data_IF_561591276167
#
_entry.id   IF_561591276167
#
_cell.length_a   1.000
_cell.length_b   1.000
_cell.length_c   1.000
_cell.angle_alpha   90.00
_cell.angle_beta   90.00
_cell.angle_gamma   90.00
#
_symmetry.space_group_name_H-M   'P 1'
#
loop_
_entity.id
_entity.type
_entity.pdbx_description
1 polymer ?
#
# COMPACT_ATOMS: atom_id res chain seq x y z
N UNK A 1 5.86 13.38 -30.67
CA UNK A 1 4.94 14.77 -30.13
C UNK A 1 3.58 14.25 -29.75
N UNK A 2 2.74 13.91 -30.14
CA UNK A 2 1.16 13.58 -29.38
C UNK A 2 1.41 12.55 -28.27
N UNK A 3 2.55 12.02 -27.27
CA UNK A 3 2.44 11.50 -26.26
C UNK A 3 2.80 12.14 -25.14
N UNK A 4 3.55 13.26 -25.42
CA UNK A 4 4.12 14.43 -24.66
C UNK A 4 3.56 15.71 -24.07
N UNK A 5 2.40 15.46 -24.61
CA UNK A 5 1.19 15.77 -24.15
C UNK A 5 -0.13 15.48 -23.20
N UNK A 6 0.05 14.14 -23.00
CA UNK A 6 -1.19 13.57 -22.44
C UNK A 6 -0.73 13.48 -20.68
N UNK A 7 -1.76 13.42 -19.88
CA UNK A 7 -1.54 13.33 -18.57
C UNK A 7 -0.84 11.87 -18.10
N UNK A 8 0.01 12.31 -17.23
CA UNK A 8 0.93 11.01 -17.01
C UNK A 8 0.16 9.77 -16.09
N UNK A 9 -0.04 8.87 -16.24
CA UNK A 9 -0.52 7.47 -15.27
C UNK A 9 0.38 7.79 -13.96
N UNK A 10 0.02 7.51 -12.50
CA UNK A 10 0.37 7.80 -11.36
C UNK A 10 0.45 6.39 -10.31
N UNK A 11 1.98 6.49 -10.07
CA UNK A 11 2.15 5.38 -8.86
C UNK A 11 2.42 5.90 -7.70
N UNK A 12 1.52 5.71 -6.63
CA UNK A 12 1.85 6.27 -5.47
C UNK A 12 2.65 5.46 -4.31
N UNK A 13 3.83 5.28 -4.15
CA UNK A 13 4.65 4.31 -3.70
C UNK A 13 5.16 4.50 -2.36
N UNK A 14 4.55 3.69 -1.44
CA UNK A 14 4.86 3.71 -0.10
C UNK A 14 6.15 2.94 0.71
N UNK A 15 6.88 3.63 1.55
CA UNK A 15 8.20 2.68 2.12
C UNK A 15 7.48 1.96 3.51
N UNK A 16 8.43 1.12 3.80
CA UNK A 16 8.05 0.21 4.78
C UNK A 16 8.78 0.74 5.95
N UNK A 17 8.59 0.16 7.42
CA UNK A 17 8.81 0.79 8.80
C UNK A 17 10.34 1.20 8.47
N UNK A 18 11.18 2.05 9.15
CA UNK A 18 12.27 2.80 9.57
C UNK A 18 12.39 3.30 8.00
N UNK A 19 11.67 2.78 6.93
CA UNK A 19 12.27 3.48 5.55
C UNK A 19 11.72 5.20 5.43
N UNK A 20 12.25 5.81 4.61
CA UNK A 20 12.02 7.09 3.92
C UNK A 20 11.55 7.05 2.41
N UNK A 21 11.01 8.21 1.71
CA UNK A 21 10.60 8.64 0.48
C UNK A 21 11.54 8.12 -0.65
N UNK A 22 13.43 8.03 -0.20
CA UNK A 22 14.01 8.00 -1.23
C UNK A 22 14.10 6.43 -1.60
N UNK A 23 13.75 5.40 -0.70
CA UNK A 23 14.43 4.25 -0.64
C UNK A 23 14.12 3.57 -1.46
N UNK A 24 13.01 3.95 -2.00
CA UNK A 24 12.72 2.66 -3.59
C UNK A 24 13.40 3.38 -4.67
N UNK A 25 13.80 4.99 -4.85
CA UNK A 25 14.49 4.94 -6.02
C UNK A 25 16.08 4.99 -6.03
N UNK A 26 16.57 4.35 -4.14
CA UNK A 26 17.85 4.23 -4.29
C UNK A 26 18.44 2.53 -4.21
N UNK A 27 17.17 1.62 -4.21
CA UNK A 27 17.85 0.49 -3.36
C UNK A 27 16.69 -0.51 -4.67
N UNK A 28 15.82 0.31 -5.57
CA UNK A 28 15.64 -0.10 -6.53
C UNK A 28 15.51 0.51 -8.20
N UNK A 29 14.91 -0.51 -8.83
CA UNK A 29 15.45 0.15 -10.53
C UNK A 29 13.98 0.73 -10.93
N UNK A 30 13.24 1.50 -9.98
CA UNK A 30 12.00 1.87 -10.08
C UNK A 30 12.51 3.10 -10.72
N UNK A 31 13.07 3.64 -11.47
CA UNK A 31 13.21 4.90 -11.98
C UNK A 31 13.40 4.44 -13.68
N UNK A 32 14.23 3.28 -14.31
CA UNK A 32 13.82 2.59 -15.19
C UNK A 32 12.56 2.37 -15.72
N UNK A 33 12.21 2.17 -14.37
CA UNK A 33 10.69 1.15 -14.67
C UNK A 33 9.62 2.30 -15.03
N UNK A 34 9.59 3.38 -14.37
CA UNK A 34 8.54 4.48 -14.64
C UNK A 34 8.73 5.24 -15.87
N UNK A 35 9.85 5.06 -16.44
CA UNK A 35 10.67 5.45 -17.46
C UNK A 35 10.20 5.13 -18.72
N UNK A 36 10.56 3.76 -18.65
CA UNK A 36 9.57 2.95 -19.63
C UNK A 36 8.00 2.35 -19.85
N UNK A 37 7.35 2.84 -18.60
CA UNK A 37 5.60 2.69 -18.94
C UNK A 37 5.20 4.80 -18.90
N UNK A 38 6.47 5.31 -18.95
CA UNK A 38 5.79 6.77 -19.32
C UNK A 38 4.88 7.16 -18.16
N UNK A 39 5.29 6.73 -16.58
CA UNK A 39 4.16 7.16 -15.60
C UNK A 39 5.13 7.73 -14.27
N UNK A 40 4.07 8.84 -13.82
CA UNK A 40 4.67 9.54 -12.62
C UNK A 40 4.80 8.82 -11.33
N UNK A 41 5.80 8.65 -10.59
CA UNK A 41 6.26 7.47 -9.69
C UNK A 41 5.92 9.14 -8.19
N UNK A 42 4.99 8.66 -7.26
CA UNK A 42 4.97 9.66 -6.31
C UNK A 42 5.13 8.68 -4.87
N UNK A 43 6.61 9.49 -4.36
CA UNK A 43 6.95 8.62 -3.16
C UNK A 43 7.08 9.61 -1.94
N UNK A 44 5.82 9.58 -1.14
CA UNK A 44 5.62 10.58 0.39
C UNK A 44 6.29 9.79 1.18
N UNK A 45 6.79 10.64 2.40
CA UNK A 45 7.30 10.12 3.59
C UNK A 45 6.12 9.82 4.84
N UNK A 46 5.91 9.16 5.50
CA UNK A 46 4.87 9.14 6.26
C UNK A 46 5.91 8.26 7.51
N UNK A 47 7.21 8.76 8.07
CA UNK A 47 7.27 8.20 9.25
C UNK A 47 7.31 6.51 9.62
N UNK A 48 6.97 6.23 10.71
CA UNK A 48 6.81 4.98 11.29
C UNK A 48 5.22 5.10 11.42
N UNK A 49 4.11 6.02 11.18
CA UNK A 49 2.68 5.64 11.17
C UNK A 49 1.80 5.11 10.88
N UNK A 50 2.19 4.09 10.08
CA UNK A 50 1.60 2.67 9.36
C UNK A 50 0.31 3.52 8.48
N UNK A 51 0.54 4.29 7.86
CA UNK A 51 -0.63 4.98 7.49
C UNK A 51 -1.53 5.49 7.48
N UNK A 52 -1.73 5.54 9.05
CA UNK A 52 -2.92 5.36 10.51
C UNK A 52 -2.96 7.19 10.13
N UNK A 53 -4.13 7.40 10.79
CA UNK A 53 -4.62 8.85 11.48
C UNK A 53 -4.72 8.51 12.53
N UNK A 54 -3.15 9.20 13.04
CA UNK A 54 -3.07 9.57 14.82
C UNK A 54 -4.22 10.44 15.26
N UNK A 55 -3.69 10.99 16.56
CA UNK A 55 -4.93 11.40 17.17
C UNK A 55 -4.62 12.98 17.40
N UNK A 56 -2.99 13.22 16.85
CA UNK A 56 -2.67 14.70 17.10
C UNK A 56 -2.78 15.66 15.70
N UNK A 57 -2.91 16.74 15.72
CA UNK A 57 -2.74 17.41 14.75
C UNK A 57 -1.52 16.92 13.95
N UNK A 58 -1.43 16.84 12.53
CA UNK A 58 -0.29 16.56 11.73
C UNK A 58 -0.06 15.16 11.48
N UNK A 59 -1.00 14.32 12.30
CA UNK A 59 -0.69 13.06 11.73
C UNK A 59 -1.40 12.12 11.52
N UNK A 60 -2.49 12.81 10.40
CA UNK A 60 -3.50 12.28 9.68
C UNK A 60 -2.77 11.86 8.26
N UNK A 61 -1.79 10.62 8.67
CA UNK A 61 -1.13 9.82 7.39
C UNK A 61 -2.20 9.34 6.33
N UNK A 62 -2.91 8.74 6.78
CA UNK A 62 -4.47 7.56 6.01
C UNK A 62 -4.91 9.10 5.10
N UNK A 63 -5.55 9.63 5.58
CA UNK A 63 -5.86 11.06 4.51
C UNK A 63 -4.99 11.39 4.35
N UNK A 64 -3.79 11.73 4.22
CA UNK A 64 -2.86 12.34 3.28
C UNK A 64 -2.49 11.74 2.64
N UNK A 65 -2.22 9.96 2.10
CA UNK A 65 -1.88 9.42 1.26
C UNK A 65 -3.20 9.48 0.43
N UNK A 66 -4.47 9.15 1.30
CA UNK A 66 -5.83 8.51 0.41
C UNK A 66 -6.01 9.72 -0.20
N UNK A 67 -6.05 11.05 -0.22
CA UNK A 67 -6.58 11.99 -0.78
C UNK A 67 -6.09 13.06 -1.11
N UNK A 68 -5.22 14.02 0.06
CA UNK A 68 -4.74 14.71 0.24
C UNK A 68 -3.96 15.31 -0.90
N UNK A 69 -2.99 14.06 -0.71
CA UNK A 69 -1.56 13.69 -1.58
C UNK A 69 -1.81 13.91 -3.04
N UNK A 70 -3.13 13.05 -3.38
CA UNK A 70 -3.23 13.33 -4.45
C UNK A 70 -3.51 14.14 -5.31
N UNK A 71 -4.79 15.16 -4.33
CA UNK A 71 -5.05 16.34 -4.78
C UNK A 71 -4.24 17.73 -4.84
N UNK A 72 -3.14 17.28 -4.19
CA UNK A 72 -1.84 18.28 -4.17
C UNK A 72 -1.14 18.11 -5.38
N UNK A 73 -0.97 16.81 -5.81
CA UNK A 73 0.21 16.08 -6.92
C UNK A 73 -0.49 16.21 -8.17
N UNK A 74 -1.89 16.36 -8.40
CA UNK A 74 -2.23 16.82 -9.74
C UNK A 74 -2.46 18.30 -9.69
N UNK A 75 -2.59 18.86 -8.80
CA UNK A 75 -2.58 20.75 -9.04
C UNK A 75 -1.28 21.27 -9.67
N UNK A 76 -0.03 20.11 -8.71
CA UNK A 76 1.18 20.64 -9.25
C UNK A 76 1.92 19.98 -10.78
N UNK A 77 1.76 18.98 -10.88
CA UNK A 77 1.68 18.08 -12.41
C UNK A 77 1.29 17.49 -13.08
N UNK A 78 1.19 17.58 -14.38
CA UNK A 78 0.16 16.99 -15.19
C UNK A 78 0.12 15.63 -15.18
N UNK A 79 -1.15 15.45 -14.11
CA UNK A 79 -1.14 13.90 -13.87
C UNK A 79 -2.78 13.85 -14.36
N UNK A 80 -3.08 12.70 -14.80
CA UNK A 80 -3.90 11.72 -15.04
C UNK A 80 -5.42 12.30 -14.00
N UNK A 81 -6.42 12.53 -14.10
CA UNK A 81 -7.29 12.64 -12.74
C UNK A 81 -8.42 11.79 -13.08
N UNK A 82 -8.49 10.49 -13.80
CA UNK A 82 -8.85 9.29 -14.20
C UNK A 82 -8.60 8.17 -13.03
N UNK A 83 -9.47 7.73 -12.21
CA UNK A 83 -9.76 7.02 -11.08
C UNK A 83 -8.35 5.52 -11.52
N UNK A 84 -8.78 5.13 -12.82
CA UNK A 84 -7.87 4.12 -13.71
C UNK A 84 -6.82 3.83 -13.81
N UNK A 85 -6.26 5.88 -14.06
CA UNK A 85 -5.05 5.36 -14.12
C UNK A 85 -3.64 5.94 -12.92
N UNK A 86 -4.28 5.78 -11.55
CA UNK A 86 -3.76 5.90 -10.58
C UNK A 86 -3.98 4.88 -10.01
N UNK A 87 -2.36 4.18 -9.27
CA UNK A 87 -2.49 3.45 -8.45
C UNK A 87 -1.46 3.33 -7.21
N UNK A 88 -1.84 3.02 -6.29
CA UNK A 88 -1.15 2.98 -4.62
C UNK A 88 -0.24 1.52 -4.40
N UNK A 89 0.86 1.73 -4.48
CA UNK A 89 1.50 0.42 -4.08
C UNK A 89 2.62 0.98 -2.66
N UNK A 90 2.99 -0.70 -1.78
CA UNK A 90 4.25 -0.43 -1.10
C UNK A 90 4.64 -1.51 -0.75
N UNK A 91 5.83 -1.69 0.18
CA UNK A 91 6.18 -2.81 0.97
C UNK A 91 6.12 -2.81 2.17
N UNK A 92 5.53 -3.90 2.89
CA UNK A 92 5.81 -3.73 4.46
C UNK A 92 4.62 -2.84 5.31
N UNK A 93 4.72 -2.20 6.37
CA UNK A 93 4.15 -0.85 6.51
C UNK A 93 3.29 -0.41 5.35
N UNK A 94 3.94 0.25 4.41
CA UNK A 94 3.63 0.52 2.92
C UNK A 94 2.85 0.05 2.21
N UNK A 95 2.80 -1.03 2.28
CA UNK A 95 2.24 -2.64 2.03
C UNK A 95 0.53 -2.32 1.99
N UNK A 96 0.34 -2.36 3.47
CA UNK A 96 -0.58 -2.48 4.45
C UNK A 96 -1.27 -1.49 4.31
N UNK A 97 -0.25 -0.12 4.10
CA UNK A 97 -1.27 1.14 4.30
C UNK A 97 -1.49 1.58 2.77
N UNK A 98 -1.03 0.89 1.55
CA UNK A 98 -1.08 0.91 0.23
C UNK A 98 -3.00 0.27 0.21
N UNK A 99 -2.75 -0.66 0.50
CA UNK A 99 -4.36 -1.82 1.01
C UNK A 99 -5.36 -0.52 1.64
N UNK A 100 -5.22 -0.65 2.66
CA UNK A 100 -5.79 -0.10 3.45
C UNK A 100 -5.96 1.62 2.73
N UNK A 101 -5.53 2.22 2.29
CA UNK A 101 -5.62 3.84 1.37
C UNK A 101 -6.86 3.55 0.83
N UNK A 102 -6.57 2.43 -0.43
CA UNK A 102 -7.49 2.23 -1.45
C UNK A 102 -8.89 1.50 -1.11
N UNK A 103 -8.92 1.22 -0.14
CA UNK A 103 -10.37 0.30 0.25
C UNK A 103 -11.34 1.78 1.09
N UNK A 104 -10.37 2.76 2.10
CA UNK A 104 -10.85 3.59 2.48
C UNK A 104 -11.61 5.29 1.30
N UNK A 105 -10.18 5.23 0.46
CA UNK A 105 -10.57 5.91 -0.31
C UNK A 105 -10.82 5.38 -2.02
N UNK A 106 -11.61 4.47 -2.15
CA UNK A 106 -11.37 3.82 -3.18
C UNK A 106 -12.07 4.49 -4.66
N UNK A 107 -12.73 5.64 -4.63
CA UNK A 107 -13.19 6.42 -5.09
C UNK A 107 -11.57 7.39 -6.23
N UNK A 108 -10.58 6.78 -5.14
CA UNK A 108 -9.38 8.01 -6.03
C UNK A 108 -8.31 6.59 -6.57
N UNK A 109 -8.05 5.27 -6.67
CA UNK A 109 -7.69 4.95 -7.26
C UNK A 109 -7.88 3.33 -7.80
N UNK A 110 -7.58 2.88 -9.24
CA UNK A 110 -7.90 1.80 -9.84
C UNK A 110 -7.35 1.28 -9.69
N UNK A 111 -6.23 1.09 -8.70
CA UNK A 111 -5.34 -0.42 -8.34
C UNK A 111 -4.85 -0.33 -6.85
N UNK A 112 -4.38 -1.08 -6.34
CA UNK A 112 -3.48 -1.30 -5.16
C UNK A 112 -3.07 -2.36 -5.06
N UNK A 113 -1.62 -2.20 -4.55
CA UNK A 113 -0.51 -3.51 -4.27
C UNK A 113 0.27 -3.31 -3.26
N UNK A 114 0.33 -4.36 -2.57
CA UNK A 114 1.22 -5.08 -1.15
C UNK A 114 2.04 -5.86 -1.43
N UNK A 115 3.18 -5.51 -1.18
CA UNK A 115 4.48 -6.45 -0.90
C UNK A 115 4.88 -7.05 0.30
N UNK A 116 5.06 -8.17 0.45
CA UNK A 116 5.84 -8.31 2.30
C UNK A 116 4.51 -7.67 2.94
N UNK A 117 3.13 -6.99 2.67
CA UNK A 117 2.41 -6.43 3.22
C UNK A 117 2.51 -6.94 4.92
N UNK A 118 2.48 -5.93 5.90
CA UNK A 118 2.19 -6.22 7.69
C UNK A 118 1.12 -5.82 8.03
N UNK A 119 0.08 -6.72 7.77
CA UNK A 119 -1.31 -6.95 8.35
C UNK A 119 -1.38 -6.96 9.69
N UNK A 120 -0.76 -6.85 10.62
CA UNK A 120 0.01 -7.08 12.14
C UNK A 120 -1.53 -7.39 12.58
N UNK A 121 -1.59 -8.57 13.31
CA UNK A 121 -2.16 -9.50 14.49
C UNK A 121 -1.45 -9.50 15.83
N UNK A 122 -2.37 -10.26 16.46
CA UNK A 122 -1.59 -10.43 18.00
C UNK A 122 -0.85 -10.84 18.40
N UNK A 123 -0.48 -11.65 17.16
CA UNK A 123 0.78 -13.05 16.87
C UNK A 123 2.04 -12.64 16.77
N UNK A 124 1.95 -11.28 15.78
CA UNK A 124 3.30 -10.58 15.31
C UNK A 124 3.70 -9.93 17.36
N UNK A 125 2.96 -9.16 18.05
CA UNK A 125 3.16 -8.63 19.50
C UNK A 125 4.22 -9.49 20.57
N UNK A 126 5.03 -8.75 21.30
CA UNK A 126 5.98 -9.42 22.45
C UNK A 126 6.35 -8.50 23.55
N UNK A 127 6.51 -8.29 24.46
CA UNK A 127 6.79 -6.94 25.32
C UNK A 127 8.92 -6.93 25.02
N UNK A 128 8.89 -8.40 24.62
CA UNK A 128 10.81 -8.33 24.20
C UNK A 128 11.10 -7.97 22.87
N UNK A 129 9.61 -7.77 21.94
CA UNK A 129 10.00 -7.13 21.09
C UNK A 129 10.74 -6.13 20.42
N UNK A 130 12.10 -5.76 19.57
CA UNK A 130 12.23 -4.11 19.93
C UNK A 130 11.24 -3.21 19.14
N UNK A 131 10.11 -4.22 18.39
CA UNK A 131 9.27 -3.10 17.58
C UNK A 131 8.03 -3.36 18.02
N UNK A 132 7.62 -4.43 17.51
CA UNK A 132 6.11 -5.05 17.32
C UNK A 132 5.81 -5.01 18.78
N UNK A 133 5.78 -4.81 20.47
CA UNK A 133 5.07 -4.31 21.40
C UNK A 133 3.43 -3.99 21.38
N UNK A 134 2.99 -4.30 22.82
CA UNK A 134 1.70 -4.27 23.05
C UNK A 134 1.46 -2.22 23.13
N UNK A 135 2.61 -1.81 23.77
CA UNK A 135 2.54 -0.65 24.01
C UNK A 135 2.52 0.71 22.64
N UNK A 136 3.82 0.08 22.10
CA UNK A 136 3.60 0.56 20.23
C UNK A 136 2.24 -0.06 19.71
N UNK A 137 1.76 -0.59 19.42
CA UNK A 137 0.36 -1.12 19.17
C UNK A 137 -0.50 -0.24 19.45
N UNK A 138 -0.98 -0.34 20.73
CA UNK A 138 -1.68 0.73 21.07
C UNK A 138 -1.49 2.07 20.58
N UNK A 139 -0.12 2.75 20.58
CA UNK A 139 0.38 3.96 20.01
C UNK A 139 -0.37 4.45 18.94
N UNK A 140 -0.08 3.53 17.91
CA UNK A 140 -0.77 3.51 16.29
C UNK A 140 -2.10 3.35 16.26
N UNK A 141 -2.58 2.12 16.36
CA UNK A 141 -3.86 1.93 16.51
C UNK A 141 -4.74 2.25 17.51
N UNK A 142 -4.57 3.05 18.74
CA UNK A 142 -5.65 3.09 20.11
C UNK A 142 -5.95 2.02 20.92
N UNK A 143 -5.82 0.68 20.24
CA UNK A 143 -5.48 -0.78 21.16
C UNK A 143 -5.09 -1.89 19.67
N UNK A 144 -4.97 -2.89 20.76
CA UNK A 144 -4.74 -4.17 19.93
C UNK A 144 -5.77 -4.74 19.14
N UNK A 145 -6.87 -4.60 19.64
CA UNK A 145 -8.20 -5.20 18.70
C UNK A 145 -8.10 -4.18 17.99
N UNK A 146 -8.16 -3.13 17.67
CA UNK A 146 -8.40 -1.88 16.24
C UNK A 146 -7.32 -2.44 15.43
N UNK A 147 -5.94 -2.85 15.84
CA UNK A 147 -4.67 -2.97 15.19
C UNK A 147 -5.22 -4.02 14.68
N UNK A 148 -5.47 -5.40 15.07
CA UNK A 148 -6.23 -6.68 14.16
C UNK A 148 -7.49 -6.53 13.43
N UNK A 149 -8.07 -5.44 13.40
CA UNK A 149 -9.45 -5.65 12.40
C UNK A 149 -8.90 -4.35 11.08
N UNK A 150 -8.29 -4.10 11.69
CA UNK A 150 -7.75 -2.42 10.66
C UNK A 150 -8.13 -2.51 9.48
N UNK A 151 -7.51 -3.43 8.73
CA UNK A 151 -6.94 -3.86 7.32
C UNK A 151 -8.28 -4.41 6.81
N UNK A 152 -8.76 -5.35 8.02
CA UNK A 152 -10.14 -6.09 7.51
C UNK A 152 -11.28 -4.76 7.08
N UNK A 153 -11.53 -4.14 8.21
CA UNK A 153 -12.55 -3.44 8.52
C UNK A 153 -12.52 -2.08 7.48
N UNK A 154 -11.73 -2.00 6.80
CA UNK A 154 -11.18 -1.27 5.82
C UNK A 154 -11.44 -2.00 4.32
N UNK A 155 -10.97 -3.26 4.18
CA UNK A 155 -11.97 -4.06 3.39
C UNK A 155 -13.85 -4.19 2.99
N UNK A 156 -14.45 -4.48 4.39
CA UNK A 156 -15.49 -4.37 4.47
C UNK A 156 -16.39 -3.01 4.54
N UNK A 157 -15.66 -1.87 4.92
CA UNK A 157 -16.62 -0.32 4.19
C UNK A 157 -16.31 -0.22 3.09
N UNK A 158 -15.28 -0.30 2.65
CA UNK A 158 -15.59 -0.58 0.80
C UNK A 158 -16.19 -1.26 0.51
N UNK A 159 -16.20 -2.73 0.51
CA UNK A 159 -17.75 -3.15 -0.25
C UNK A 159 -18.65 -2.42 0.28
N UNK A 160 -19.22 -1.90 1.55
CA UNK A 160 -20.43 -1.18 1.58
C UNK A 160 -20.46 0.22 0.83
N UNK A 161 -19.48 0.97 0.83
CA UNK A 161 -19.26 1.99 -0.20
C UNK A 161 -19.42 1.65 -1.85
N UNK A 162 -18.56 1.22 -1.95
CA UNK A 162 -18.61 0.89 -3.42
C UNK A 162 -19.66 -0.49 -4.06
N UNK A 163 -21.18 -0.52 -3.21
CA UNK A 163 -21.76 -1.35 -3.78
C UNK A 163 -22.75 -1.07 -5.01
N UNK A 164 -22.99 -2.17 -5.87
CA UNK A 164 -22.77 -1.76 -7.46
C UNK A 164 -21.68 -1.00 -8.30
N UNK A 165 -20.68 -1.09 -7.75
CA UNK A 165 -19.42 -0.53 -8.46
C UNK A 165 -18.38 -1.46 -8.44
N UNK A 166 -17.41 -1.26 -9.39
CA UNK A 166 -16.08 -1.66 -9.98
C UNK A 166 -15.25 -1.02 -8.33
N UNK A 167 -14.44 -2.49 -7.82
CA UNK A 167 -13.86 -2.40 -6.45
C UNK A 167 -12.46 -2.06 -7.45
N UNK A 168 -11.53 -1.00 -6.64
CA UNK A 168 -10.10 -1.08 -7.00
C UNK A 168 -10.06 -2.81 -7.07
N UNK A 169 -8.52 -2.88 -8.22
CA UNK A 169 -8.07 -3.91 -8.59
C UNK A 169 -6.96 -3.95 -7.18
N UNK A 170 -6.64 -5.16 -6.13
CA UNK A 170 -5.94 -5.72 -5.53
C UNK A 170 -5.10 -7.00 -6.02
N UNK A 171 -3.66 -6.56 -5.81
CA UNK A 171 -2.48 -7.44 -6.21
C UNK A 171 -1.49 -7.53 -4.47
N UNK A 172 -1.58 -8.95 -4.28
CA UNK A 172 -0.25 -9.14 -2.97
C UNK A 172 0.39 -9.90 -3.59
N UNK A 173 1.55 -9.68 -2.84
CA UNK A 173 2.97 -10.93 -2.98
C UNK A 173 3.15 -10.69 -2.07
N UNK A 174 3.90 -12.06 -1.66
CA UNK A 174 5.15 -12.15 -0.06
C UNK A 174 5.72 -13.28 -0.22
N UNK A 175 7.40 -12.79 0.04
CA UNK A 175 8.35 -13.98 -0.51
C UNK A 175 8.30 -15.44 0.80
N UNK A 176 8.37 -16.33 0.14
CA UNK A 176 7.72 -17.81 0.54
C UNK A 176 8.39 -18.32 1.74
N UNK A 177 10.32 -17.14 2.54
CA UNK A 177 10.15 -17.06 3.40
C UNK A 177 10.64 -15.97 4.36
N UNK A 178 9.71 -14.96 3.88
CA UNK A 178 9.63 -13.78 4.56
C UNK A 178 8.78 -14.32 6.06
N UNK A 179 8.98 -14.08 7.18
CA UNK A 179 8.41 -13.59 8.53
C UNK A 179 7.22 -12.81 8.41
N UNK A 180 6.11 -12.35 7.40
CA UNK A 180 5.43 -12.12 7.03
C UNK A 180 3.97 -12.66 6.16
N UNK A 181 4.90 -13.92 5.60
CA UNK A 181 4.07 -15.22 5.18
C UNK A 181 2.90 -15.41 5.33
N UNK A 182 2.89 -15.82 6.38
CA UNK A 182 1.48 -16.18 7.44
C UNK A 182 0.12 -15.50 7.28
N UNK A 183 1.18 -13.85 7.72
CA UNK A 183 -0.43 -13.04 7.94
C UNK A 183 -0.94 -12.53 6.60
N UNK A 184 0.18 -12.68 5.35
CA UNK A 184 -0.24 -12.85 3.76
C UNK A 184 -1.27 -13.30 3.43
N UNK A 185 -0.96 -14.73 4.05
CA UNK A 185 -2.14 -15.98 3.25
C UNK A 185 -3.21 -15.68 4.20
N UNK A 186 -3.12 -15.28 5.49
CA UNK A 186 -4.41 -15.13 6.04
C UNK A 186 -5.19 -13.74 5.05
N UNK A 187 -4.95 -12.68 5.17
CA UNK A 187 -5.64 -12.02 4.15
C UNK A 187 -5.66 -12.26 2.89
N UNK A 188 -5.04 -12.94 2.33
CA UNK A 188 -5.20 -13.36 0.89
C UNK A 188 -6.66 -14.53 1.27
N UNK A 189 -6.67 -15.38 2.13
CA UNK A 189 -8.07 -15.85 2.62
C UNK A 189 -9.27 -15.28 2.75
N UNK A 190 -8.72 -14.17 3.54
CA UNK A 190 -9.70 -13.40 4.28
C UNK A 190 -10.56 -12.28 2.73
N UNK A 191 -9.77 -11.99 2.10
CA UNK A 191 -10.29 -11.46 0.51
C UNK A 191 -11.07 -12.54 -0.24
N UNK A 192 -10.53 -13.91 -0.54
CA UNK A 192 -11.83 -14.99 -1.18
C UNK A 192 -12.89 -14.82 -0.59
N UNK A 193 -13.02 -15.31 1.02
CA UNK A 193 -14.47 -15.53 2.20
C UNK A 193 -15.34 -13.98 1.99
N UNK A 194 -14.52 -13.05 1.77
CA UNK A 194 -15.21 -11.81 0.87
C UNK A 194 -15.74 -11.49 0.26
N UNK A 195 -15.20 -12.47 -1.03
CA UNK A 195 -15.91 -12.31 -2.95
C UNK A 195 -15.14 -11.23 -3.40
N UNK A 196 -13.80 -10.85 -2.71
CA UNK A 196 -13.14 -9.81 -3.34
C UNK A 196 -12.27 -10.13 -4.12
N UNK A 197 -12.21 -10.31 -5.54
CA UNK A 197 -11.24 -10.90 -6.93
C UNK A 197 -9.94 -9.96 -6.74
N UNK A 198 -9.16 -10.68 -6.64
CA UNK A 198 -7.59 -10.07 -6.29
C UNK A 198 -6.42 -11.17 -6.78
N UNK A 199 -5.30 -10.49 -7.15
CA UNK A 199 -4.32 -10.93 -7.38
C UNK A 199 -3.17 -11.89 -6.31
N UNK A 200 -3.08 -12.80 -6.10
CA UNK A 200 -2.01 -12.90 -5.04
C UNK A 200 -1.07 -14.27 -5.67
N UNK A 201 0.15 -13.45 -4.97
CA UNK A 201 1.98 -14.26 -5.81
C UNK A 201 2.67 -15.00 -4.60
N UNK A 202 3.25 -15.55 -4.48
CA UNK A 202 3.74 -16.13 -3.54
C UNK A 202 5.49 -16.65 -3.99
N UNK A 203 6.54 -15.76 -4.00
CA UNK A 203 7.36 -15.54 -4.94
C UNK A 203 8.85 -16.20 -3.75
N UNK A 204 9.91 -16.76 -4.34
CA UNK A 204 11.12 -17.00 -3.66
C UNK A 204 11.76 -15.57 -3.14
N UNK A 205 11.98 -15.71 -1.88
CA UNK A 205 12.97 -14.67 -1.75
C UNK A 205 12.31 -14.41 0.35
N UNK A 206 12.91 -13.77 0.69
CA UNK A 206 12.52 -13.17 2.23
C UNK A 206 11.72 -11.96 2.12
N UNK A 207 11.61 -10.83 3.06
CA UNK A 207 11.61 -9.43 4.01
C UNK A 207 12.79 -8.45 3.19
N UNK A 208 12.68 -8.58 2.15
CA UNK A 208 14.30 -8.00 1.40
C UNK A 208 13.76 -7.63 0.09
N UNK A 209 14.97 -6.40 -0.05
CA UNK A 209 14.84 -5.19 -1.45
C UNK A 209 14.67 -6.25 -2.84
N UNK A 210 15.28 -6.78 -3.30
CA UNK A 210 15.51 -8.05 -4.27
C UNK A 210 14.04 -8.66 -4.84
N UNK A 211 13.46 -9.11 -3.64
CA UNK A 211 11.90 -9.31 -3.55
C UNK A 211 11.27 -8.16 -3.69
N UNK A 212 11.40 -7.43 -3.37
CA UNK A 212 10.42 -6.20 -3.25
C UNK A 212 11.05 -5.31 -4.98
N UNK A 213 12.44 -5.19 -5.55
CA UNK A 213 12.11 -4.86 -6.63
C UNK A 213 11.73 -5.41 -7.82
N UNK A 214 11.63 -6.60 -7.83
CA UNK A 214 11.06 -7.62 -9.07
C UNK A 214 9.63 -7.79 -8.25
N UNK A 215 8.79 -7.56 -7.23
CA UNK A 215 7.48 -7.01 -7.18
C UNK A 215 7.15 -6.02 -7.76
N UNK A 216 7.31 -4.94 -7.44
CA UNK A 216 7.17 -3.58 -8.27
C UNK A 216 7.22 -3.32 -9.50
N UNK A 217 8.38 -4.02 -10.32
CA UNK A 217 8.00 -3.88 -11.70
C UNK A 217 7.47 -4.93 -12.13
N UNK A 218 6.68 -6.37 -11.38
CA UNK A 218 5.34 -6.94 -11.89
C UNK A 218 4.12 -5.66 -11.58
N UNK A 219 4.11 -5.51 -10.62
CA UNK A 219 3.08 -4.39 -10.10
C UNK A 219 3.12 -2.93 -11.24
N UNK A 220 4.07 -2.93 -11.43
CA UNK A 220 3.93 -1.53 -12.90
C UNK A 220 3.49 -2.72 -14.11
N UNK A 221 3.73 -3.48 -14.55
CA UNK A 221 3.55 -4.01 -16.02
C UNK A 221 2.37 -4.81 -15.92
N UNK A 222 1.31 -4.94 -14.35
CA UNK A 222 0.08 -5.24 -14.62
C UNK A 222 -0.71 -4.29 -14.43
N UNK A 223 -0.92 -2.96 -14.52
CA UNK A 223 -1.29 -1.83 -13.93
C UNK A 223 -1.16 -0.68 -14.93
N UNK A 224 -0.18 -0.45 -15.39
CA UNK A 224 0.33 0.49 -16.47
C UNK A 224 1.06 -0.14 -18.32
#
# INVERSE_FOLDING_TARGET
QAQENRPLKTLYLLHGLYGCHTDWLTLTNIRRYATEKHIAVIMPAAENAFYIDGKLPGQQYGAFVGDELIRLTRRLFHLSTERKDTVIAGLSMGGAGAIRAACLYPQNFGAAAGISSAFLTREQLSPEHPVFTPEWAKGIFGSIENMESEYKNAVLKMKKFMQGKAYPQISLECGTSDGFIGINRDFHRFLQEQGIEHYYEESPGGHEWPLWDRGIKKIINRFF
#
